data_IF_079626217393
#
_entry.id   IF_079626217393
#
_cell.length_a   1.000
_cell.length_b   1.000
_cell.length_c   1.000
_cell.angle_alpha   90.00
_cell.angle_beta   90.00
_cell.angle_gamma   90.00
#
_symmetry.space_group_name_H-M   'P 1'
#
loop_
_entity.id
_entity.type
_entity.pdbx_description
1 polymer ?
#
# COMPACT_ATOMS: atom_id res chain seq x y z
N UNK A 1 -34.57 14.56 8.66
CA UNK A 1 -34.17 16.02 7.72
C UNK A 1 -33.09 16.24 7.56
N UNK A 2 -32.57 16.48 8.93
CA UNK A 2 -30.92 17.34 8.58
C UNK A 2 -30.01 15.99 8.30
N UNK A 3 -30.09 14.90 9.14
CA UNK A 3 -29.16 13.45 8.61
C UNK A 3 -29.24 13.10 7.51
N UNK A 4 -30.50 13.30 6.98
CA UNK A 4 -30.36 12.58 5.22
C UNK A 4 -29.20 14.10 4.28
N UNK A 5 -29.95 15.29 4.68
CA UNK A 5 -29.20 15.97 3.97
C UNK A 5 -27.46 16.11 4.20
N UNK A 6 -26.92 15.79 5.21
CA UNK A 6 -25.66 15.89 5.75
C UNK A 6 -25.16 14.28 4.93
N UNK A 7 -26.11 13.30 4.61
CA UNK A 7 -25.43 12.18 4.28
C UNK A 7 -25.24 12.38 2.54
N UNK A 8 -26.35 13.09 2.09
CA UNK A 8 -25.88 13.20 0.44
C UNK A 8 -25.15 14.50 0.37
N UNK A 9 -24.81 15.54 1.26
CA UNK A 9 -23.55 16.55 1.38
C UNK A 9 -22.25 15.62 1.21
N UNK A 10 -22.10 14.34 2.14
CA UNK A 10 -20.85 13.98 1.95
C UNK A 10 -20.51 12.89 1.18
N UNK A 11 -21.70 12.44 0.34
CA UNK A 11 -21.55 11.55 -0.85
C UNK A 11 -21.74 12.42 -1.58
N UNK A 12 -21.94 13.74 -1.91
CA UNK A 12 -21.57 14.46 -3.17
C UNK A 12 -19.97 14.92 -3.07
N UNK A 13 -19.60 15.52 -1.99
CA UNK A 13 -18.54 15.16 -1.90
C UNK A 13 -17.41 14.48 -1.98
N UNK A 14 -17.79 13.17 -1.73
CA UNK A 14 -17.12 11.89 -2.06
C UNK A 14 -16.74 12.20 -3.36
N UNK A 15 -17.96 11.79 -4.64
CA UNK A 15 -17.76 11.53 -6.11
C UNK A 15 -17.52 12.73 -6.37
N UNK A 16 -17.11 13.83 -5.99
CA UNK A 16 -16.31 15.46 -6.37
C UNK A 16 -15.05 14.75 -6.34
N UNK A 17 -14.61 14.57 -5.17
CA UNK A 17 -13.28 14.50 -4.79
C UNK A 17 -12.30 13.30 -5.98
N UNK A 18 -13.30 12.17 -6.21
CA UNK A 18 -13.18 10.83 -7.18
C UNK A 18 -13.04 11.65 -8.02
N UNK A 19 -14.07 12.49 -8.71
CA UNK A 19 -13.84 12.89 -10.18
C UNK A 19 -12.86 14.37 -10.12
N UNK A 20 -11.97 14.93 -9.64
CA UNK A 20 -11.24 15.38 -9.53
C UNK A 20 -9.59 14.64 -9.07
N UNK A 21 -9.92 13.55 -8.63
CA UNK A 21 -8.18 13.01 -8.53
C UNK A 21 -8.25 12.19 -10.26
N UNK A 22 -9.37 11.60 -11.06
CA UNK A 22 -9.06 11.15 -12.08
C UNK A 22 -8.98 12.12 -12.95
N UNK A 23 -9.03 13.30 -12.98
CA UNK A 23 -8.66 14.52 -13.70
C UNK A 23 -7.20 14.52 -13.80
N UNK A 24 -6.32 14.57 -12.26
CA UNK A 24 -4.91 14.30 -12.48
C UNK A 24 -4.09 13.42 -12.66
N UNK A 25 -5.21 12.13 -13.00
CA UNK A 25 -4.34 10.82 -13.18
C UNK A 25 -3.60 10.86 -14.44
N UNK A 26 -2.54 11.17 -14.81
CA UNK A 26 -1.53 11.56 -15.81
C UNK A 26 -1.51 10.20 -16.76
N UNK A 27 -1.11 9.36 -16.09
CA UNK A 27 -0.95 7.71 -16.19
C UNK A 27 -1.15 6.78 -15.55
N UNK A 28 -0.81 5.62 -15.59
CA UNK A 28 -1.13 4.47 -14.41
C UNK A 28 0.84 3.87 -14.54
N UNK A 29 0.90 3.60 -13.36
CA UNK A 29 1.78 2.58 -13.01
C UNK A 29 2.31 1.67 -14.26
N UNK A 30 1.62 0.56 -14.88
CA UNK A 30 1.29 -0.70 -15.93
C UNK A 30 1.89 0.27 -16.80
N UNK A 31 0.96 1.21 -17.01
CA UNK A 31 1.56 1.92 -18.34
C UNK A 31 2.83 2.66 -18.76
N UNK A 32 3.43 3.02 -17.55
CA UNK A 32 4.77 4.21 -17.73
C UNK A 32 5.86 2.68 -17.49
N UNK A 33 5.74 1.29 -16.85
CA UNK A 33 6.54 0.53 -16.63
C UNK A 33 6.42 -0.68 -17.23
N UNK A 34 5.46 -0.74 -18.47
CA UNK A 34 4.84 -2.24 -19.27
C UNK A 34 6.35 -2.33 -20.00
N UNK A 35 7.36 -1.78 -20.07
CA UNK A 35 8.76 -2.00 -20.84
C UNK A 35 9.09 -2.46 -20.01
N UNK A 36 9.57 -2.22 -18.87
CA UNK A 36 10.21 -3.04 -17.66
C UNK A 36 10.35 -4.44 -17.78
N UNK A 37 11.31 -5.10 -18.60
CA UNK A 37 12.05 -6.90 -18.19
C UNK A 37 11.40 -7.35 -16.79
N UNK A 38 10.54 -8.59 -16.53
CA UNK A 38 10.28 -9.01 -15.14
C UNK A 38 11.63 -9.35 -14.49
N UNK A 39 10.97 -9.31 -13.32
CA UNK A 39 11.95 -9.44 -12.34
C UNK A 39 12.41 -10.93 -12.17
N UNK A 40 13.71 -10.95 -12.36
CA UNK A 40 14.83 -12.25 -12.39
C UNK A 40 13.98 -13.43 -11.59
N UNK A 41 14.33 -14.46 -11.48
CA UNK A 41 14.12 -15.35 -10.62
C UNK A 41 14.86 -16.09 -9.12
N UNK A 42 14.24 -14.93 -8.22
CA UNK A 42 14.67 -14.56 -6.98
C UNK A 42 14.80 -16.23 -6.01
N UNK A 43 16.00 -16.35 -5.56
CA UNK A 43 16.64 -17.91 -4.79
C UNK A 43 16.96 -17.76 -3.56
N UNK A 44 15.78 -17.51 -2.54
CA UNK A 44 15.27 -17.05 -1.07
C UNK A 44 15.94 -18.57 -0.72
N UNK A 45 16.68 -18.19 0.46
CA UNK A 45 17.18 -19.54 1.26
C UNK A 45 17.20 -18.70 2.87
N UNK A 46 16.80 -19.42 3.90
CA UNK A 46 17.34 -19.07 5.27
C UNK A 46 18.76 -19.11 5.74
N UNK A 47 19.22 -18.21 6.13
CA UNK A 47 20.91 -17.43 6.48
C UNK A 47 20.71 -18.19 7.70
N UNK A 48 19.66 -17.41 8.85
CA UNK A 48 20.06 -17.48 10.52
C UNK A 48 18.67 -17.86 10.73
N UNK A 49 18.51 -18.32 11.63
CA UNK A 49 17.37 -18.80 12.46
C UNK A 49 17.41 -18.08 14.23
N UNK A 50 16.36 -17.30 14.33
CA UNK A 50 16.87 -16.73 15.66
C UNK A 50 15.64 -17.58 16.74
N UNK A 51 16.47 -18.05 17.45
CA UNK A 51 15.61 -18.39 18.77
C UNK A 51 15.98 -17.97 20.34
N UNK A 52 14.66 -17.96 20.67
CA UNK A 52 15.00 -16.81 22.43
C UNK A 52 13.70 -16.66 22.61
N UNK A 53 12.54 -16.37 22.14
CA UNK A 53 11.47 -16.29 22.24
C UNK A 53 10.37 -17.51 23.14
N UNK A 54 10.21 -17.52 23.89
CA UNK A 54 9.29 -18.55 24.44
C UNK A 54 7.68 -18.65 23.86
N UNK A 55 7.64 -17.49 23.78
CA UNK A 55 5.81 -17.70 23.25
C UNK A 55 6.16 -16.67 21.36
N UNK A 56 4.94 -16.57 21.06
CA UNK A 56 4.65 -16.15 19.80
C UNK A 56 5.18 -14.76 19.49
N UNK A 57 6.54 -14.42 18.36
CA UNK A 57 6.67 -13.14 17.83
C UNK A 57 5.51 -12.30 17.54
N UNK A 58 4.77 -11.55 17.63
CA UNK A 58 4.03 -10.59 16.77
C UNK A 58 4.74 -9.27 16.16
N UNK A 59 5.93 -8.73 16.48
CA UNK A 59 6.77 -7.46 15.41
C UNK A 59 7.96 -7.87 15.45
N UNK A 60 8.25 -7.61 14.39
CA UNK A 60 10.33 -6.99 14.53
C UNK A 60 10.57 -6.09 13.90
N UNK A 61 11.17 -5.14 13.91
CA UNK A 61 12.01 -3.96 13.49
C UNK A 61 13.29 -3.82 13.13
N UNK A 62 13.94 -3.61 12.05
CA UNK A 62 15.37 -3.38 11.71
C UNK A 62 15.76 -2.50 12.41
N UNK A 63 17.15 -2.48 13.19
CA UNK A 63 17.91 -1.07 13.62
C UNK A 63 18.56 -0.61 12.31
N UNK A 64 18.41 0.83 12.80
CA UNK A 64 19.19 1.50 11.45
C UNK A 64 20.85 1.00 10.80
N UNK A 65 21.27 0.32 11.65
CA UNK A 65 23.01 -0.08 11.44
C UNK A 65 22.59 -1.53 10.23
N UNK A 66 21.38 -2.48 10.48
CA UNK A 66 21.13 -3.25 9.61
C UNK A 66 21.95 -4.65 9.92
N UNK A 67 21.54 -4.92 11.26
CA UNK A 67 22.41 -6.19 11.95
C UNK A 67 21.29 -6.79 12.78
#
# INVERSE_FOLDING_TARGET
MEMEENYYMYFNLFLLLQAEQEKVADAKLDEKCGDMGDVQKIRFVTKKTLKGHINKVNSVHYSGDSR
#
